data_IF_906352417227
#
_entry.id   IF_906352417227
#
_cell.length_a   1.000
_cell.length_b   1.000
_cell.length_c   1.000
_cell.angle_alpha   90.00
_cell.angle_beta   90.00
_cell.angle_gamma   90.00
#
_symmetry.space_group_name_H-M   'P 1'
#
loop_
_entity.id
_entity.type
_entity.pdbx_description
1 polymer ?
#
# COMPACT_ATOMS: atom_id res chain seq x y z
N UNK A 1 5.07 -0.43 20.27
CA UNK A 1 5.55 0.62 19.02
C UNK A 1 6.74 0.87 18.67
N UNK A 2 7.58 1.03 19.89
CA UNK A 2 9.06 1.20 19.43
C UNK A 2 9.81 0.69 18.55
N UNK A 3 9.80 -0.17 18.22
CA UNK A 3 10.57 -1.03 17.34
C UNK A 3 9.85 -0.61 15.47
N UNK A 4 8.71 -0.57 15.12
CA UNK A 4 8.20 -0.29 14.25
C UNK A 4 8.51 1.45 13.54
N UNK A 5 8.44 2.25 14.92
CA UNK A 5 9.40 3.55 14.79
C UNK A 5 10.39 4.19 14.30
N UNK A 6 11.10 3.19 14.91
CA UNK A 6 12.80 2.49 14.56
C UNK A 6 12.54 2.11 12.62
N UNK A 7 12.43 1.52 13.06
CA UNK A 7 12.12 0.69 11.30
C UNK A 7 11.61 1.82 10.40
N UNK A 8 10.71 2.55 10.55
CA UNK A 8 9.99 3.60 9.84
C UNK A 8 11.34 4.88 9.69
N UNK A 9 11.64 5.33 10.90
CA UNK A 9 12.98 5.96 10.91
C UNK A 9 14.32 5.86 9.90
N UNK A 10 14.36 4.49 9.65
CA UNK A 10 15.61 3.68 8.65
C UNK A 10 14.86 4.17 7.45
N UNK A 11 13.51 4.75 7.06
CA UNK A 11 13.35 4.63 5.83
C UNK A 11 13.20 6.04 4.75
N UNK A 12 13.70 6.61 4.02
CA UNK A 12 14.15 7.97 3.64
C UNK A 12 12.46 8.25 2.66
N UNK A 13 12.04 9.04 2.87
CA UNK A 13 10.47 9.56 1.77
C UNK A 13 11.15 10.79 1.33
N UNK A 14 12.19 11.70 1.22
CA UNK A 14 11.97 12.63 0.94
C UNK A 14 12.25 13.03 -0.50
N UNK A 15 10.91 14.08 -0.89
CA UNK A 15 10.67 14.55 -2.07
C UNK A 15 9.62 13.54 -3.03
N UNK A 16 9.43 12.17 -2.21
CA UNK A 16 8.33 10.95 -3.20
C UNK A 16 7.01 11.66 -2.54
N UNK A 17 6.22 11.11 -3.91
CA UNK A 17 5.10 11.46 -3.94
C UNK A 17 4.22 10.77 -2.37
N UNK A 18 3.39 10.78 -1.74
CA UNK A 18 2.25 10.01 -0.71
C UNK A 18 2.61 8.79 -1.51
N UNK A 19 2.33 8.25 -2.60
CA UNK A 19 1.80 6.97 -2.70
C UNK A 19 3.07 5.93 -3.47
N UNK A 20 3.93 7.14 -3.91
CA UNK A 20 5.06 6.73 -4.29
C UNK A 20 5.61 6.02 -2.90
N UNK A 21 5.85 6.60 -2.00
CA UNK A 21 6.85 6.81 -0.50
C UNK A 21 5.87 5.33 0.23
N UNK A 22 4.54 5.45 -0.08
CA UNK A 22 3.87 4.19 0.28
C UNK A 22 3.89 2.94 -0.25
N UNK A 23 4.22 2.63 -1.43
CA UNK A 23 4.26 1.75 -2.01
C UNK A 23 5.72 1.32 -1.69
N UNK A 24 6.73 2.21 -1.68
CA UNK A 24 8.21 1.75 -0.79
C UNK A 24 7.80 0.82 0.08
N UNK A 25 7.03 1.67 1.29
CA UNK A 25 6.84 1.07 2.70
C UNK A 25 6.32 0.27 2.39
N UNK A 26 5.40 -0.29 1.79
CA UNK A 26 4.49 -1.82 1.86
C UNK A 26 5.93 -2.95 1.12
N UNK A 27 6.64 -2.70 0.18
CA UNK A 27 7.53 -3.62 -0.23
C UNK A 27 8.01 -4.27 1.02
N UNK A 28 8.18 -3.81 2.66
CA UNK A 28 8.53 -4.37 3.57
C UNK A 28 8.08 -5.07 4.61
N UNK A 29 6.64 -4.67 4.64
CA UNK A 29 5.45 -5.00 4.86
C UNK A 29 4.54 -6.22 4.34
N UNK A 30 4.01 -6.96 4.26
CA UNK A 30 2.64 -8.01 4.03
C UNK A 30 1.59 -7.33 4.80
N UNK A 31 0.53 -6.25 4.18
CA UNK A 31 -0.17 -5.74 4.85
C UNK A 31 -1.21 -6.54 5.72
N UNK A 32 -1.51 -6.65 6.99
CA UNK A 32 -1.75 -7.71 7.62
C UNK A 32 -3.87 -7.74 7.83
N UNK A 33 -4.28 -8.38 7.42
CA UNK A 33 -5.54 -8.56 7.23
C UNK A 33 -6.72 -8.10 8.57
N UNK A 34 -5.98 -7.43 9.55
CA UNK A 34 -7.28 -7.31 11.06
C UNK A 34 -7.01 -5.69 10.73
N UNK A 35 -7.54 -5.07 10.53
CA UNK A 35 -8.01 -3.11 10.74
C UNK A 35 -6.67 -2.56 11.76
N UNK A 36 -6.89 -3.05 13.01
CA UNK A 36 -6.09 -2.10 14.05
C UNK A 36 -4.47 -2.67 13.34
N UNK A 37 -4.07 -3.20 12.94
CA UNK A 37 -2.89 -3.83 12.61
C UNK A 37 -2.57 -2.81 11.20
N UNK A 38 -3.11 -2.33 10.35
CA UNK A 38 -3.17 -1.76 9.31
C UNK A 38 -2.70 -0.02 9.53
N UNK A 39 -3.84 -0.03 10.53
CA UNK A 39 -3.72 1.57 11.73
C UNK A 39 -2.57 1.89 11.89
N UNK A 40 -2.29 0.85 12.81
CA UNK A 40 -0.84 1.38 13.66
C UNK A 40 0.23 1.31 12.29
N UNK A 41 0.42 0.86 11.09
CA UNK A 41 1.35 1.02 10.37
C UNK A 41 0.99 2.44 9.49
N UNK A 42 -0.12 2.80 9.34
CA UNK A 42 -0.80 4.04 8.69
C UNK A 42 0.08 4.86 9.50
N UNK A 43 -0.58 5.31 11.19
CA UNK A 43 0.16 6.09 12.02
C UNK A 43 1.04 6.48 11.95
N UNK A 44 2.07 5.24 11.82
CA UNK A 44 3.63 5.41 11.60
C UNK A 44 3.81 6.06 10.51
N UNK A 45 3.80 5.25 9.23
CA UNK A 45 3.96 5.45 7.80
C UNK A 45 3.43 7.31 7.51
N UNK A 46 2.34 7.72 8.17
CA UNK A 46 2.31 9.28 7.71
C UNK A 46 2.91 9.91 9.26
N UNK A 47 3.28 9.87 10.04
CA UNK A 47 4.24 10.75 10.93
C UNK A 47 5.44 10.61 10.00
N UNK A 48 6.37 9.93 9.68
CA UNK A 48 7.36 9.65 9.28
C UNK A 48 7.16 10.68 7.76
N UNK A 49 6.24 9.82 6.63
CA UNK A 49 6.21 11.05 5.51
C UNK A 49 6.20 12.76 5.88
N UNK A 50 5.73 12.66 6.73
CA UNK A 50 6.12 14.36 7.09
C UNK A 50 6.97 14.62 7.69
N UNK A 51 7.60 14.07 8.36
CA UNK A 51 8.76 14.45 8.43
C UNK A 51 10.12 14.41 7.82
N UNK A 52 9.68 13.67 6.70
CA UNK A 52 10.86 13.38 5.04
C UNK A 52 10.02 14.70 4.48
N UNK A 53 8.90 15.46 4.68
CA UNK A 53 8.46 16.23 3.55
C UNK A 53 7.68 16.97 4.34
N UNK A 54 8.65 18.53 5.33
CA UNK A 54 7.66 19.53 6.20
C UNK A 54 7.12 20.43 5.08
N UNK A 55 7.18 20.42 3.89
CA UNK A 55 6.50 21.59 2.96
C UNK A 55 5.44 21.04 2.81
N UNK A 56 4.92 19.47 2.83
CA UNK A 56 4.00 19.28 2.61
C UNK A 56 3.09 19.43 3.84
N UNK A 57 3.00 19.05 4.63
CA UNK A 57 2.83 19.57 6.24
C UNK A 57 2.35 20.73 6.61
N UNK A 58 3.56 21.82 5.73
CA UNK A 58 2.77 23.22 6.15
C UNK A 58 1.70 23.82 5.40
N UNK A 59 1.25 23.06 4.03
CA UNK A 59 0.54 22.93 3.14
C UNK A 59 -0.87 22.44 3.64
N UNK A 60 -0.78 21.64 4.69
CA UNK A 60 -1.99 20.78 5.14
C UNK A 60 -3.17 21.74 6.48
N UNK A 61 -4.04 21.37 6.72
CA UNK A 61 -4.45 21.91 8.24
C UNK A 61 -4.28 20.77 8.90
N UNK A 62 -4.49 19.60 9.23
CA UNK A 62 -4.13 18.64 9.72
C UNK A 62 -3.92 17.69 9.14
N UNK A 63 -2.93 17.39 10.21
CA UNK A 63 -1.71 16.52 9.93
C UNK A 63 -2.54 15.26 9.80
N UNK A 64 -3.85 14.49 10.44
CA UNK A 64 -4.57 13.14 9.88
C UNK A 64 -4.62 13.33 8.75
N UNK A 65 -4.74 14.68 7.64
CA UNK A 65 -5.20 14.17 6.46
C UNK A 65 -3.75 13.51 5.32
N UNK A 66 -2.56 12.94 5.80
CA UNK A 66 -1.34 11.86 5.53
C UNK A 66 -2.24 10.84 5.89
N UNK A 67 -2.69 10.84 6.92
CA UNK A 67 -3.23 9.23 7.23
C UNK A 67 -4.56 9.01 6.69
N UNK A 68 -5.57 9.55 6.70
CA UNK A 68 -6.80 9.40 5.48
C UNK A 68 -6.53 9.13 4.22
N UNK A 69 -5.19 10.13 3.70
CA UNK A 69 -5.15 9.82 2.62
C UNK A 69 -4.56 8.81 2.34
N UNK A 70 -3.16 8.09 2.52
CA UNK A 70 -2.58 6.97 2.85
C UNK A 70 -3.94 5.45 2.96
N UNK A 71 -4.66 6.26 3.54
CA UNK A 71 -5.92 4.55 3.40
C UNK A 71 -6.73 4.79 2.25
N UNK A 72 -6.84 5.99 1.80
CA UNK A 72 -7.62 5.92 0.58
C UNK A 72 -6.64 5.39 -0.17
N UNK A 73 -5.36 5.55 -1.00
CA UNK A 73 -4.32 5.27 -1.77
C UNK A 73 -4.73 3.21 -1.32
N UNK A 74 -5.07 3.11 -0.30
CA UNK A 74 -4.53 1.59 -0.19
C UNK A 74 -5.70 0.63 -0.81
N UNK A 75 -7.30 1.31 -0.10
CA UNK A 75 -8.42 1.88 -0.88
C UNK A 75 -8.61 1.24 -2.18
N UNK A 76 -8.46 2.42 -2.91
CA UNK A 76 -8.37 2.96 -4.24
C UNK A 76 -7.71 0.98 -4.61
N UNK A 77 -6.12 1.24 -4.25
CA UNK A 77 -5.38 0.09 -4.62
C UNK A 77 -5.89 -0.90 -4.68
N UNK A 78 -6.47 -1.67 -4.21
CA UNK A 78 -7.62 -2.95 -3.73
C UNK A 78 -8.87 -2.66 -4.37
N UNK A 79 -9.63 -1.77 -4.73
CA UNK A 79 -10.86 -1.97 -5.81
C UNK A 79 -10.16 -1.67 -7.20
N UNK A 80 -9.04 -1.38 -7.58
CA UNK A 80 -8.46 -1.01 -9.28
C UNK A 80 -7.94 -2.56 -9.31
N UNK A 81 -6.99 -3.39 -8.41
CA UNK A 81 -6.41 -4.34 -9.01
C UNK A 81 -6.80 -5.55 -8.69
N UNK A 82 -8.26 -5.68 -7.52
CA UNK A 82 -8.45 -6.67 -7.06
C UNK A 82 -9.36 -7.27 -8.77
N UNK A 83 -8.90 -8.73 -8.42
CA UNK A 83 -9.82 -9.58 -9.89
C UNK A 83 -11.47 -9.61 -10.09
N UNK A 84 -11.49 -9.79 -8.76
CA UNK A 84 -13.01 -9.82 -7.83
C UNK A 84 -14.18 -8.63 -8.98
N UNK A 85 -13.68 -7.62 -8.87
CA UNK A 85 -14.51 -6.21 -8.74
C UNK A 85 -14.22 -5.81 -10.53
N UNK A 86 -15.70 -6.36 -11.16
CA UNK A 86 -15.67 -5.76 -12.29
C UNK A 86 -15.38 -4.09 -12.71
N UNK A 87 -14.43 -4.38 -13.85
CA UNK A 87 -14.31 -2.83 -14.26
C UNK A 87 -15.05 -1.83 -14.19
N UNK A 88 -16.43 -2.21 -14.47
CA UNK A 88 -17.53 -0.83 -14.70
C UNK A 88 -17.99 -0.58 -13.29
N UNK A 89 -17.51 -1.37 -12.32
CA UNK A 89 -17.40 -0.96 -10.61
C UNK A 89 -16.70 0.01 -10.08
N UNK A 90 -15.58 -0.53 -10.95
CA UNK A 90 -13.91 0.13 -10.27
C UNK A 90 -14.35 1.69 -9.93
N UNK A 91 -14.02 2.11 -8.88
CA UNK A 91 -14.19 3.73 -8.55
C UNK A 91 -13.11 4.14 -9.86
N UNK A 92 -13.41 5.28 -10.40
CA UNK A 92 -12.87 6.34 -11.46
C UNK A 92 -12.49 7.49 -10.77
N UNK A 93 -11.44 8.04 -10.95
CA UNK A 93 -11.27 9.52 -10.60
C UNK A 93 -12.05 10.12 -9.99
N UNK A 94 -13.41 10.55 -10.74
CA UNK A 94 -14.13 11.68 -9.91
C UNK A 94 -14.89 10.61 -8.39
N UNK A 95 -14.99 9.64 -8.62
CA UNK A 95 -15.24 8.90 -7.47
C UNK A 95 -14.21 9.27 -5.68
N UNK A 96 -13.01 8.92 -6.06
CA UNK A 96 -11.59 8.84 -5.74
C UNK A 96 -11.51 10.23 -5.19
N UNK A 97 -11.74 11.52 -6.28
CA UNK A 97 -11.54 12.72 -5.49
C UNK A 97 -13.01 13.22 -4.67
N UNK A 98 -14.37 12.59 -4.58
CA UNK A 98 -15.05 13.11 -4.40
C UNK A 98 -15.17 12.33 -3.21
N UNK A 99 -14.64 11.08 -2.62
CA UNK A 99 -14.88 10.41 -1.42
C UNK A 99 -13.18 11.25 -0.32
N UNK A 100 -12.72 12.18 -1.02
CA UNK A 100 -11.87 13.21 -0.47
C UNK A 100 -11.58 14.12 0.03
N UNK A 101 -13.46 14.46 -0.55
CA UNK A 101 -13.75 16.12 -0.11
C UNK A 101 -13.64 16.13 1.31
N UNK A 102 -13.18 17.22 1.64
CA UNK A 102 -13.47 17.95 3.02
C UNK A 102 -12.03 17.26 3.89
N UNK A 103 -11.28 16.49 3.34
CA UNK A 103 -11.07 15.94 4.51
C UNK A 103 -9.78 16.94 5.39
N UNK A 104 -9.03 17.64 4.85
CA UNK A 104 -8.40 18.36 5.59
C UNK A 104 -9.30 19.85 6.26
N UNK A 105 -9.45 19.08 7.46
CA UNK A 105 -10.46 20.55 8.65
C UNK A 105 -11.37 20.85 7.38
N UNK A 106 -12.23 19.82 6.35
CA UNK A 106 -13.03 20.74 6.00
C UNK A 106 -12.85 21.48 4.71
N UNK A 107 -11.45 21.30 4.31
CA UNK A 107 -11.18 21.62 3.12
C UNK A 107 -10.60 20.85 2.22
N UNK A 108 -10.77 20.91 0.78
CA UNK A 108 -10.81 20.01 -0.19
C UNK A 108 -8.90 20.06 -0.72
N UNK A 109 -8.26 19.19 -1.10
CA UNK A 109 -7.18 18.76 -1.33
C UNK A 109 -7.15 19.30 -2.66
N UNK A 110 -5.56 19.25 -3.33
CA UNK A 110 -5.20 19.78 -4.47
C UNK A 110 -5.75 18.81 -5.33
N UNK A 111 -6.88 19.32 -6.21
CA UNK A 111 -7.10 18.21 -7.46
C UNK A 111 -6.45 17.65 -8.81
N UNK A 112 -4.99 18.30 -8.71
CA UNK A 112 -3.87 17.76 -9.42
C UNK A 112 -2.83 17.30 -8.55
N UNK A 113 -2.83 16.95 -7.46
CA UNK A 113 -2.36 16.39 -6.28
C UNK A 113 -2.97 14.46 -6.21
N UNK A 114 -4.86 15.16 -6.31
CA UNK A 114 -5.26 13.70 -6.39
C UNK A 114 -4.96 13.00 -7.59
N UNK A 115 -5.51 13.54 -8.59
CA UNK A 115 -5.38 13.24 -10.21
C UNK A 115 -4.37 12.31 -10.49
N UNK A 116 -2.53 12.58 -10.22
CA UNK A 116 -1.50 12.34 -10.21
C UNK A 116 -1.32 10.84 -9.34
N UNK A 117 -1.91 10.95 -7.99
CA UNK A 117 -1.69 9.40 -7.43
C UNK A 117 -3.30 8.87 -8.19
N UNK A 118 -3.85 8.87 -8.39
CA UNK A 118 -5.09 7.74 -9.14
C UNK A 118 -4.10 7.23 -10.22
N UNK A 119 -4.01 8.03 -11.30
CA UNK A 119 -2.82 8.06 -12.48
C UNK A 119 -1.89 6.87 -12.17
N UNK A 120 -1.12 7.66 -11.52
CA UNK A 120 -0.18 6.26 -10.56
C UNK A 120 -0.45 4.95 -10.00
N UNK A 121 -1.45 4.49 -9.01
CA UNK A 121 -1.84 3.59 -8.95
C UNK A 121 -2.69 2.59 -9.81
N UNK A 122 -3.60 3.55 -10.58
CA UNK A 122 -3.46 2.74 -12.03
C UNK A 122 -3.20 2.44 -12.54
N UNK A 123 -1.74 2.84 -13.13
CA UNK A 123 -0.93 2.57 -14.07
C UNK A 123 0.06 1.46 -13.27
N UNK A 124 0.26 1.83 -11.99
CA UNK A 124 1.17 0.58 -11.52
C UNK A 124 0.81 -0.46 -9.74
N UNK A 125 0.27 -1.50 -9.98
CA UNK A 125 -0.38 -2.06 -8.58
C UNK A 125 0.57 -2.14 -7.51
N UNK A 126 -0.05 -2.05 -6.10
CA UNK A 126 1.17 -2.67 -5.34
C UNK A 126 1.44 -3.63 -5.18
N UNK A 127 2.67 -4.05 -4.61
CA UNK A 127 3.56 -5.33 -4.94
C UNK A 127 3.96 -5.75 -3.25
N UNK A 128 3.54 -6.46 -2.38
CA UNK A 128 4.17 -7.19 -1.29
C UNK A 128 6.01 -6.84 -1.90
N UNK A 129 6.55 -6.66 -1.11
CA UNK A 129 8.16 -7.28 -1.28
C UNK A 129 8.31 -8.72 -1.62
N UNK A 130 8.97 -9.67 -2.07
CA UNK A 130 9.65 -10.74 -2.44
C UNK A 130 9.90 -11.33 -0.91
N UNK A 131 9.64 -12.24 -0.40
CA UNK A 131 10.01 -13.08 0.82
C UNK A 131 10.37 -14.84 0.57
N UNK A 132 10.48 -15.28 1.11
CA UNK A 132 11.36 -16.90 1.04
C UNK A 132 9.37 -17.74 0.94
N UNK A 133 8.30 -17.08 0.87
CA UNK A 133 7.12 -17.63 0.94
C UNK A 133 6.95 -17.39 -0.46
N UNK A 134 7.19 -16.06 -1.19
CA UNK A 134 7.03 -15.80 -2.80
C UNK A 134 7.40 -16.86 -3.62
N UNK A 135 8.53 -17.46 -3.36
CA UNK A 135 9.35 -18.62 -3.80
C UNK A 135 7.91 -19.57 -3.85
N UNK A 136 7.64 -19.76 -2.63
CA UNK A 136 6.44 -21.34 -2.50
C UNK A 136 5.54 -21.02 -3.50
N UNK A 137 4.60 -20.19 -3.43
CA UNK A 137 3.80 -19.67 -4.13
C UNK A 137 3.88 -20.26 -5.52
N UNK A 138 5.22 -19.22 -6.17
CA UNK A 138 5.46 -19.62 -7.45
C UNK A 138 5.39 -21.16 -7.88
N UNK A 139 5.83 -21.52 -6.85
CA UNK A 139 5.94 -23.61 -7.14
C UNK A 139 4.74 -24.06 -7.45
N UNK A 140 3.80 -24.03 -6.02
CA UNK A 140 2.56 -23.98 -5.96
C UNK A 140 1.58 -23.72 -7.29
N UNK A 141 1.56 -22.47 -7.87
CA UNK A 141 1.53 -22.41 -9.17
C UNK A 141 1.67 -23.20 -10.41
N UNK A 142 2.60 -24.07 -10.54
CA UNK A 142 3.11 -24.40 -11.25
C UNK A 142 2.66 -26.26 -11.06
N UNK A 143 2.08 -26.52 -9.70
CA UNK A 143 1.28 -27.69 -9.32
C UNK A 143 0.07 -28.05 -10.58
N UNK A 144 -0.32 -28.48 -11.33
CA UNK A 144 -1.59 -28.78 -11.69
C UNK A 144 -2.27 -29.59 -11.40
N UNK A 145 -2.16 -30.59 -10.17
CA UNK A 145 -2.93 -31.44 -9.59
C UNK A 145 -3.31 -30.86 -8.23
N UNK A 146 -4.11 -30.91 -7.77
CA UNK A 146 -4.70 -30.78 -6.10
C UNK A 146 -4.28 -31.04 -5.17
N UNK A 147 -3.41 -29.56 -4.64
CA UNK A 147 -2.29 -29.31 -3.40
C UNK A 147 -2.63 -28.84 -2.55
N UNK A 148 -2.72 -29.02 -1.33
CA UNK A 148 -3.05 -28.37 -0.23
C UNK A 148 -2.14 -27.00 -0.39
N UNK A 149 -2.48 -25.93 0.55
CA UNK A 149 -2.00 -24.50 0.54
C UNK A 149 -0.77 -24.74 0.85
N UNK A 150 0.61 -24.51 0.11
CA UNK A 150 1.86 -24.76 0.53
C UNK A 150 2.61 -23.27 0.64
N UNK A 151 1.85 -22.21 0.44
CA UNK A 151 2.56 -20.96 0.85
C UNK A 151 2.12 -20.25 2.02
N UNK A 152 2.80 -20.86 3.23
CA UNK A 152 2.18 -20.65 4.58
C UNK A 152 3.38 -19.97 5.18
N UNK A 153 3.39 -18.83 6.00
CA UNK A 153 4.18 -18.04 6.44
C UNK A 153 5.84 -18.67 7.03
N UNK A 154 5.17 -19.80 7.72
CA UNK A 154 6.42 -20.72 8.10
C UNK A 154 7.26 -22.08 7.39
N UNK A 155 6.60 -21.66 6.09
CA UNK A 155 7.51 -22.94 4.79
C UNK A 155 8.21 -21.98 4.04
N UNK A 156 9.35 -22.72 3.68
CA UNK A 156 10.64 -21.96 2.68
C UNK A 156 10.74 -23.70 2.01
N UNK A 157 10.90 -23.08 0.17
CA UNK A 157 11.53 -23.96 -0.36
C UNK A 157 12.82 -24.36 -0.22
N UNK A 158 13.07 -25.46 -0.34
CA UNK A 158 14.46 -25.93 0.12
C UNK A 158 15.19 -26.48 -1.39
N UNK A 159 14.85 -27.38 -2.54
CA UNK A 159 15.06 -27.68 -3.31
C UNK A 159 13.76 -28.08 -4.24
N UNK A 160 14.01 -27.93 -5.69
CA UNK A 160 12.96 -28.02 -6.66
C UNK A 160 14.29 -28.96 -8.10
N UNK A 161 13.05 -30.11 -7.86
CA UNK A 161 14.12 -31.67 -8.83
C UNK A 161 13.17 -31.12 -10.16
N UNK A 162 13.91 -30.91 -11.56
CA UNK A 162 13.54 -30.77 -12.44
C UNK A 162 13.86 -32.04 -13.24
N UNK A 163 12.75 -32.77 -13.68
CA UNK A 163 13.25 -33.84 -14.74
C UNK A 163 13.58 -33.59 -15.52
N UNK A 164 14.57 -33.73 -16.12
CA UNK A 164 15.27 -33.27 -17.59
C UNK A 164 14.68 -33.73 -18.76
#
# INVERSE_FOLDING_TARGET
>A
MAVLACFAGELDFTNLQIDVALRKFQTYFRMPGEAQKIERLMEIFSGRYLQCNPDIGSKLRSTDTIFILAFAIILLNTDLHTPNIKPEKRMKLDDFTKNLRNIDDGRDLDPEWLVGIYERIQGQEFKPGSDHVTQVMKVQQTIVAKCPNLALPHRRLVLLLSSL
#
